data_IF_939830024801
#
_entry.id   IF_939830024801
#
_cell.length_a   1.000
_cell.length_b   1.000
_cell.length_c   1.000
_cell.angle_alpha   90.00
_cell.angle_beta   90.00
_cell.angle_gamma   90.00
#
_symmetry.space_group_name_H-M   'P 1'
#
loop_
_entity.id
_entity.type
_entity.pdbx_description
1 polymer ?
#
# COMPACT_ATOMS: atom_id res chain seq x y z
N UNK A 1 23.55 12.60 10.38
CA UNK A 1 24.24 11.78 9.48
C UNK A 1 24.58 10.45 9.96
N UNK A 2 24.85 10.64 11.63
CA UNK A 2 26.00 9.11 11.57
C UNK A 2 24.82 8.20 11.84
N UNK A 3 23.72 8.27 12.28
CA UNK A 3 22.71 7.00 12.89
C UNK A 3 22.43 6.05 11.57
N UNK A 4 22.14 7.34 10.27
CA UNK A 4 21.97 6.41 8.69
C UNK A 4 22.61 5.71 8.35
N UNK A 5 24.23 5.96 8.35
CA UNK A 5 25.35 5.04 7.93
C UNK A 5 25.56 4.01 8.95
N UNK A 6 25.28 3.78 10.59
CA UNK A 6 25.37 2.91 11.13
C UNK A 6 23.82 1.55 10.63
N UNK A 7 22.80 1.97 10.55
CA UNK A 7 21.71 1.61 10.05
C UNK A 7 22.05 0.80 8.75
N UNK A 8 22.54 1.40 7.89
CA UNK A 8 22.89 0.58 6.31
C UNK A 8 24.00 -0.37 6.95
N UNK A 9 24.86 -0.43 7.70
CA UNK A 9 26.17 -1.05 7.40
C UNK A 9 25.61 -2.50 8.50
N UNK A 10 24.45 -2.12 9.14
CA UNK A 10 23.73 -3.51 10.07
C UNK A 10 23.16 -3.95 8.90
N UNK A 11 22.39 -3.64 8.24
CA UNK A 11 21.14 -4.32 7.38
C UNK A 11 21.90 -4.75 6.71
N UNK A 12 23.14 -4.50 5.77
CA UNK A 12 23.92 -4.91 5.17
C UNK A 12 25.10 -6.03 5.37
N UNK A 13 25.59 -5.83 6.76
CA UNK A 13 25.75 -7.12 7.72
C UNK A 13 25.20 -8.21 7.74
N UNK A 14 23.63 -7.94 8.10
CA UNK A 14 22.33 -8.96 8.33
C UNK A 14 22.03 -9.38 6.84
N UNK A 15 22.07 -8.91 6.26
CA UNK A 15 21.76 -9.42 4.62
C UNK A 15 23.16 -10.28 4.57
N UNK A 16 24.09 -10.31 4.54
CA UNK A 16 25.37 -11.34 4.26
C UNK A 16 25.20 -12.46 4.85
N UNK A 17 24.30 -12.43 5.67
CA UNK A 17 24.74 -13.96 6.92
C UNK A 17 23.50 -14.38 7.31
N UNK A 18 22.06 -13.77 6.26
CA UNK A 18 20.84 -14.27 6.34
C UNK A 18 20.88 -15.68 5.09
N UNK A 19 21.94 -15.50 4.63
CA UNK A 19 21.70 -16.36 3.22
C UNK A 19 22.39 -17.63 3.86
N UNK A 20 22.93 -18.15 4.86
CA UNK A 20 23.19 -19.44 5.75
C UNK A 20 22.68 -19.69 7.02
N UNK A 21 21.73 -18.99 7.36
CA UNK A 21 21.15 -19.44 9.08
C UNK A 21 19.86 -20.03 8.40
N UNK A 22 19.38 -21.54 8.24
CA UNK A 22 17.76 -21.94 8.44
C UNK A 22 17.20 -21.09 9.61
N UNK A 23 16.18 -20.76 9.43
CA UNK A 23 15.30 -19.98 10.44
C UNK A 23 15.15 -21.05 11.79
N UNK A 24 15.57 -20.71 12.58
CA UNK A 24 15.51 -20.92 13.71
C UNK A 24 16.22 -20.24 14.88
N UNK A 25 15.43 -19.00 14.71
CA UNK A 25 14.94 -17.50 15.67
C UNK A 25 13.57 -17.72 15.98
N UNK A 26 13.56 -18.73 16.64
CA UNK A 26 11.84 -18.60 17.76
C UNK A 26 11.58 -17.42 18.42
N UNK A 27 10.87 -16.40 17.84
CA UNK A 27 10.41 -14.59 18.13
C UNK A 27 10.04 -14.58 19.56
N UNK A 28 10.68 -14.83 20.29
CA UNK A 28 10.96 -14.42 21.72
C UNK A 28 11.26 -13.28 22.58
N UNK A 29 12.10 -12.46 22.07
CA UNK A 29 12.51 -11.35 21.87
C UNK A 29 11.82 -10.22 21.72
N UNK A 30 11.88 -9.26 22.45
CA UNK A 30 10.95 -7.91 22.48
C UNK A 30 11.85 -6.89 21.86
N UNK A 31 13.28 -7.22 21.93
CA UNK A 31 14.13 -5.85 21.35
C UNK A 31 14.43 -6.42 19.68
N UNK A 32 14.25 -7.76 19.62
CA UNK A 32 14.59 -8.38 18.34
C UNK A 32 13.18 -7.52 17.41
N UNK A 33 12.18 -8.02 17.70
CA UNK A 33 11.33 -7.01 16.93
C UNK A 33 10.83 -6.02 16.94
N UNK A 34 11.09 -4.79 17.85
CA UNK A 34 11.06 -3.39 17.63
C UNK A 34 12.11 -3.27 16.64
N UNK A 35 13.04 -4.01 16.74
CA UNK A 35 14.34 -3.82 15.31
C UNK A 35 14.20 -3.70 14.12
N UNK A 36 13.78 -5.09 14.12
CA UNK A 36 13.32 -5.80 12.55
C UNK A 36 11.65 -4.70 12.24
N UNK A 37 11.27 -4.57 12.51
CA UNK A 37 9.87 -3.55 12.24
C UNK A 37 10.37 -2.15 11.98
N UNK A 38 11.23 -1.62 12.61
CA UNK A 38 11.91 -0.34 12.31
C UNK A 38 12.76 -0.37 10.63
N UNK A 39 13.27 -1.19 10.82
CA UNK A 39 14.21 -1.86 9.54
C UNK A 39 13.37 -2.57 8.45
N UNK A 40 12.21 -3.15 8.28
CA UNK A 40 11.72 -3.75 7.39
C UNK A 40 10.42 -2.35 6.76
N UNK A 41 10.31 -1.09 7.24
CA UNK A 41 9.68 0.28 7.41
C UNK A 41 9.98 0.50 5.43
N UNK A 42 9.50 -0.59 4.24
CA UNK A 42 9.18 -0.37 2.98
C UNK A 42 8.79 1.27 3.41
N UNK A 43 9.37 2.22 2.10
CA UNK A 43 8.53 3.01 2.01
C UNK A 43 6.99 3.07 1.99
N UNK A 44 6.06 2.92 3.10
CA UNK A 44 4.91 3.15 2.83
C UNK A 44 3.96 3.40 2.43
N UNK A 45 3.51 3.06 0.85
CA UNK A 45 2.73 4.07 -0.07
C UNK A 45 1.81 4.73 0.74
N UNK A 46 1.26 5.99 0.76
CA UNK A 46 0.08 6.86 1.33
C UNK A 46 -1.24 6.11 0.11
N UNK A 47 -0.54 5.94 -0.73
CA UNK A 47 -1.74 5.34 -1.78
C UNK A 47 -2.05 3.78 -2.05
N UNK A 48 -3.19 3.18 -1.86
CA UNK A 48 -2.89 1.94 -1.93
C UNK A 48 -4.30 1.82 -3.80
N UNK A 49 -3.99 1.18 -4.40
CA UNK A 49 -4.56 0.36 -5.95
C UNK A 49 -5.32 -0.42 -5.59
N UNK A 50 -6.26 -0.58 -5.93
CA UNK A 50 -7.72 -1.65 -5.84
C UNK A 50 -8.09 -1.57 -7.12
N UNK A 51 -8.02 -3.37 -7.08
CA UNK A 51 -8.57 -4.17 -8.65
C UNK A 51 -9.72 -4.85 -8.31
N UNK A 52 -10.02 -5.34 -9.65
CA UNK A 52 -11.30 -6.03 -10.07
C UNK A 52 -12.54 -5.70 -9.43
N UNK A 53 -12.68 -4.24 -9.22
CA UNK A 53 -13.72 -3.16 -9.05
C UNK A 53 -15.05 -3.56 -9.74
N UNK A 54 -16.02 -4.19 -9.88
CA UNK A 54 -17.54 -3.83 -10.99
C UNK A 54 -17.14 -2.59 -11.62
N UNK A 55 -18.08 -3.06 -12.99
CA UNK A 55 -18.00 -1.97 -13.69
C UNK A 55 -19.36 -0.85 -13.38
N UNK A 56 -20.00 -1.02 -12.13
CA UNK A 56 -21.12 -0.28 -11.86
C UNK A 56 -20.18 0.42 -10.90
N UNK A 57 -19.13 0.44 -10.18
CA UNK A 57 -18.43 1.18 -9.13
C UNK A 57 -18.11 2.81 -9.58
N UNK A 58 -18.71 3.44 -9.21
CA UNK A 58 -18.08 5.34 -9.47
C UNK A 58 -16.92 5.76 -8.31
N UNK A 59 -16.68 6.59 -8.62
CA UNK A 59 -15.69 7.49 -7.96
C UNK A 59 -16.21 7.64 -6.29
N UNK A 60 -17.45 8.12 -6.48
CA UNK A 60 -18.01 8.28 -5.26
C UNK A 60 -17.75 6.99 -4.38
N UNK A 61 -18.29 6.13 -4.86
CA UNK A 61 -18.54 4.62 -4.08
C UNK A 61 -16.87 3.86 -3.89
N UNK A 62 -15.74 4.41 -4.42
CA UNK A 62 -14.87 4.32 -4.16
C UNK A 62 -14.03 5.09 -2.82
N UNK A 63 -14.68 6.12 -2.96
CA UNK A 63 -14.23 6.94 -1.78
C UNK A 63 -15.06 6.50 -0.60
N UNK A 64 -16.48 6.93 -0.52
CA UNK A 64 -17.14 6.08 0.08
C UNK A 64 -17.11 4.59 1.23
N UNK A 65 -16.06 3.85 0.16
CA UNK A 65 -15.15 2.50 0.61
C UNK A 65 -14.03 3.26 1.51
N UNK A 66 -13.25 3.54 0.97
CA UNK A 66 -12.16 4.24 1.46
C UNK A 66 -12.34 4.86 2.87
N UNK A 67 -13.15 5.59 3.14
CA UNK A 67 -13.85 6.52 4.04
C UNK A 67 -14.10 5.65 5.58
N UNK A 68 -14.59 4.44 5.41
CA UNK A 68 -14.71 3.36 6.77
C UNK A 68 -13.07 3.45 7.31
N UNK A 69 -11.99 3.67 6.47
CA UNK A 69 -10.86 3.33 7.29
C UNK A 69 -10.05 4.39 7.86
N UNK A 70 -10.39 5.72 6.80
CA UNK A 70 -10.19 6.88 7.99
C UNK A 70 -10.25 8.13 6.71
N UNK A 71 -9.08 9.21 6.73
CA UNK A 71 -9.62 10.33 5.85
C UNK A 71 -8.98 9.80 4.56
N UNK A 72 -9.72 10.34 3.52
CA UNK A 72 -9.44 9.80 2.20
C UNK A 72 -9.13 11.41 1.55
N UNK A 73 -7.65 11.26 1.03
CA UNK A 73 -6.96 12.84 0.50
C UNK A 73 -7.36 12.59 -0.80
N UNK A 74 -7.73 11.76 -1.72
CA UNK A 74 -7.90 11.73 -2.69
C UNK A 74 -8.52 10.26 -3.71
N UNK A 75 -9.35 10.45 -4.58
CA UNK A 75 -9.30 8.93 -5.19
C UNK A 75 -9.28 9.17 -6.68
N UNK A 76 -8.97 8.19 -7.65
CA UNK A 76 -8.88 7.81 -8.66
C UNK A 76 -9.31 6.75 -9.65
N UNK A 77 -10.63 7.28 -10.02
CA UNK A 77 -11.41 5.79 -11.20
C UNK A 77 -10.87 6.19 -12.51
N UNK A 78 -9.72 5.82 -13.23
CA UNK A 78 -9.54 5.61 -14.28
C UNK A 78 -10.52 5.22 -15.80
N UNK A 79 -10.72 6.16 -16.38
CA UNK A 79 -12.59 5.53 -17.02
C UNK A 79 -11.44 5.32 -18.88
N UNK A 80 -12.19 4.03 -19.30
CA UNK A 80 -11.74 4.03 -21.17
C UNK A 80 -12.36 5.21 -21.88
N UNK A 81 -12.19 5.22 -23.07
CA UNK A 81 -12.53 5.95 -24.17
C UNK A 81 -14.25 5.94 -24.44
N UNK A 82 -14.79 5.06 -23.98
CA UNK A 82 -16.44 5.00 -23.87
C UNK A 82 -16.73 5.36 -22.69
N UNK A 83 -15.99 6.07 -21.54
CA UNK A 83 -16.52 6.26 -20.32
C UNK A 83 -16.75 5.64 -19.41
N UNK A 84 -16.10 4.54 -19.70
CA UNK A 84 -16.56 3.37 -18.72
C UNK A 84 -15.51 2.53 -17.45
N UNK A 85 -15.38 2.23 -16.32
CA UNK A 85 -14.31 2.06 -15.50
C UNK A 85 -13.46 0.75 -16.00
N UNK A 86 -12.35 1.35 -15.68
CA UNK A 86 -11.06 -0.12 -16.06
C UNK A 86 -11.08 -0.92 -15.28
N UNK A 87 -11.88 -1.29 -13.63
CA UNK A 87 -12.26 -2.28 -13.28
C UNK A 87 -10.80 -1.98 -12.19
N UNK A 88 -10.20 -0.64 -12.25
CA UNK A 88 -8.94 -0.54 -11.28
C UNK A 88 -9.61 0.97 -10.96
N UNK A 89 -9.08 1.42 -9.66
CA UNK A 89 -8.90 2.71 -9.13
C UNK A 89 -7.93 2.57 -7.74
N UNK A 90 -7.18 3.51 -7.85
CA UNK A 90 -6.38 4.37 -6.81
C UNK A 90 -7.23 5.19 -5.85
N UNK A 91 -6.64 4.93 -3.94
CA UNK A 91 -7.41 6.29 -3.64
C UNK A 91 -5.89 6.39 -2.45
N UNK A 92 -5.87 7.84 -2.42
CA UNK A 92 -4.41 8.21 -1.23
C UNK A 92 -4.97 8.73 0.12
N UNK A 93 -4.98 8.61 1.21
CA UNK A 93 -4.96 9.04 2.06
C UNK A 93 -3.89 10.02 2.94
N UNK A 94 -4.19 10.60 3.52
CA UNK A 94 -3.32 11.50 4.36
C UNK A 94 -2.24 10.50 5.13
N UNK A 95 -2.69 10.14 6.27
CA UNK A 95 -1.79 8.84 6.66
C UNK A 95 -1.15 7.63 6.18
N UNK A 96 0.13 7.04 6.59
CA UNK A 96 0.69 5.56 5.88
C UNK A 96 -0.50 5.22 6.48
N UNK A 97 -0.51 4.67 7.66
CA UNK A 97 -0.84 3.68 8.63
C UNK A 97 -2.29 3.24 8.48
N UNK A 98 -3.32 4.63 7.83
CA UNK A 98 -4.48 4.16 7.49
C UNK A 98 -4.18 3.57 6.01
N UNK A 99 -3.81 3.86 4.78
CA UNK A 99 -3.31 3.14 4.12
C UNK A 99 -3.14 1.63 4.12
N UNK A 100 -1.97 1.16 5.03
CA UNK A 100 -1.99 0.00 4.97
C UNK A 100 -3.11 -0.75 6.08
N UNK A 101 -3.96 -0.36 6.96
CA UNK A 101 -5.16 -0.60 7.40
C UNK A 101 -5.98 -0.88 6.02
N UNK A 102 -6.28 -0.03 5.15
CA UNK A 102 -7.16 -0.15 4.44
C UNK A 102 -6.82 -1.05 3.46
N UNK A 103 -6.10 -1.01 2.95
CA UNK A 103 -4.88 -1.98 2.06
C UNK A 103 -4.87 -3.60 2.65
N UNK A 104 -4.74 -3.76 4.03
CA UNK A 104 -5.34 -5.12 4.98
C UNK A 104 -6.57 -5.61 4.77
N UNK A 105 -7.72 -4.73 4.74
CA UNK A 105 -8.76 -4.73 5.44
C UNK A 105 -10.20 -4.78 3.62
N UNK A 106 -9.38 -3.61 2.23
CA UNK A 106 -9.85 -4.26 1.18
C UNK A 106 -8.99 -5.50 0.00
N UNK A 107 -8.16 -6.08 0.79
CA UNK A 107 -7.66 -6.62 0.06
C UNK A 107 -8.41 -8.50 0.33
N UNK A 108 -8.99 -8.67 -1.09
CA UNK A 108 -10.19 -10.18 -0.76
C UNK A 108 -11.52 -9.42 -0.04
N UNK A 109 -11.35 -8.50 0.00
CA UNK A 109 -13.45 -8.21 0.63
C UNK A 109 -13.86 -8.14 -1.11
N UNK A 110 -15.00 -9.15 -0.39
CA UNK A 110 -15.84 -9.23 -1.56
C UNK A 110 -16.75 -7.90 -1.57
N UNK A 111 -17.31 -7.32 -2.63
CA UNK A 111 -17.83 -6.13 -2.82
C UNK A 111 -18.67 -6.81 -4.49
N UNK A 112 -20.13 -6.47 -4.18
CA UNK A 112 -20.85 -7.08 -5.49
C UNK A 112 -20.56 -8.11 -5.79
N UNK A 113 -20.23 -9.32 -5.39
CA UNK A 113 -19.67 -10.49 -5.80
C UNK A 113 -18.30 -10.74 -6.59
N UNK A 114 -17.71 -9.75 -6.15
CA UNK A 114 -16.27 -9.76 -7.10
C UNK A 114 -14.95 -9.34 -5.70
N UNK A 115 -14.57 -10.46 -5.25
CA UNK A 115 -13.25 -9.77 -4.37
C UNK A 115 -12.24 -8.93 -4.95
N UNK A 116 -12.52 -8.14 -4.47
CA UNK A 116 -11.49 -6.59 -4.51
C UNK A 116 -9.72 -6.73 -4.24
N UNK A 117 -8.88 -6.76 -4.86
CA UNK A 117 -8.08 -6.98 -4.67
C UNK A 117 -6.84 -5.50 -4.19
N UNK A 118 -6.51 -5.42 -3.02
CA UNK A 118 -5.79 -4.13 -2.84
C UNK A 118 -4.38 -4.55 -2.70
N UNK A 119 -3.98 -3.43 -3.16
CA UNK A 119 -1.98 -3.89 -3.10
C UNK A 119 -1.56 -1.99 -3.09
N UNK A 120 -0.45 -2.43 -2.13
CA UNK A 120 0.38 -1.20 -2.34
C UNK A 120 0.92 -0.71 -3.44
N UNK A 121 0.84 0.79 -3.96
CA UNK A 121 1.05 1.38 -5.18
C UNK A 121 2.62 1.36 -4.82
N UNK A 122 3.14 1.08 -5.84
CA UNK A 122 4.36 1.02 -6.39
C UNK A 122 5.06 2.22 -7.31
N UNK A 123 4.40 2.85 -7.73
CA UNK A 123 4.86 3.63 -8.96
C UNK A 123 5.31 5.03 -8.04
N UNK A 124 6.47 5.73 -8.39
CA UNK A 124 7.05 6.87 -8.29
C UNK A 124 5.60 7.56 -8.42
N UNK A 125 5.16 8.69 -7.11
CA UNK A 125 4.02 9.53 -6.96
C UNK A 125 3.48 9.83 -8.34
N UNK A 126 2.25 9.14 -8.51
CA UNK A 126 1.51 8.87 -9.75
C UNK A 126 0.95 9.73 -10.24
N UNK A 127 1.79 10.48 -11.27
CA UNK A 127 2.30 11.80 -11.78
C UNK A 127 0.67 12.27 -12.30
N UNK A 128 0.54 13.21 -11.60
CA UNK A 128 -0.53 14.35 -11.79
C UNK A 128 -0.82 14.80 -12.67
N UNK A 129 0.39 14.95 -13.64
CA UNK A 129 0.69 15.67 -15.01
C UNK A 129 -0.27 14.34 -16.28
N UNK A 130 -0.24 13.27 -15.93
CA UNK A 130 -0.08 11.93 -17.08
C UNK A 130 -1.20 12.05 -17.61
N UNK A 131 -2.35 12.72 -16.73
CA UNK A 131 -3.99 12.37 -16.89
C UNK A 131 -4.48 13.93 -16.45
N UNK A 132 -3.85 14.89 -17.39
CA UNK A 132 -4.47 16.51 -16.67
C UNK A 132 -5.69 16.44 -17.63
N UNK A 133 -6.79 16.56 -16.50
CA UNK A 133 -8.12 16.93 -17.00
C UNK A 133 -8.13 18.28 -18.28
N UNK A 134 -8.34 18.11 -19.56
CA UNK A 134 -8.81 19.18 -20.37
C UNK A 134 -10.15 19.38 -20.11
#
# INVERSE_FOLDING_TARGET
>A
MVQVQLKILIINYLKKYKKSIRPAISTRSPFITNFTSILSRSFVSKTIYVANIPWGVNEQMLRDLGTKYGEVASVRLPMDFEGRPRGFGFIEYNDEEVAQKALESINGYEYEGRQLRAEEASGPQWDRRRYGDE
#
